data_IF_995262944574
#
_entry.id   IF_995262944574
#
_cell.length_a   1.000
_cell.length_b   1.000
_cell.length_c   1.000
_cell.angle_alpha   90.00
_cell.angle_beta   90.00
_cell.angle_gamma   90.00
#
_symmetry.space_group_name_H-M   'P 1'
#
loop_
_entity.id
_entity.type
_entity.pdbx_description
1 polymer ?
#
# COMPACT_ATOMS: atom_id res chain seq x y z
N UNK A 1 -2.84 24.83 -21.51
CA UNK A 1 -2.80 25.91 -20.41
C UNK A 1 -3.02 25.50 -18.70
N UNK A 2 -3.56 24.54 -18.79
CA UNK A 2 -4.48 23.60 -17.70
C UNK A 2 -3.43 22.18 -17.24
N UNK A 3 -2.81 21.75 -18.01
CA UNK A 3 -2.62 20.66 -17.61
C UNK A 3 -1.11 20.86 -17.16
N UNK A 4 -0.37 22.23 -17.23
CA UNK A 4 0.80 22.51 -16.44
C UNK A 4 1.17 22.74 -14.95
N UNK A 5 -0.13 23.82 -14.29
CA UNK A 5 -0.19 24.42 -13.59
C UNK A 5 -0.47 23.26 -12.17
N UNK A 6 -2.04 22.42 -12.40
CA UNK A 6 -2.67 21.76 -11.84
C UNK A 6 -1.89 20.37 -11.28
N UNK A 7 -1.71 19.70 -12.19
CA UNK A 7 -0.55 18.30 -11.76
C UNK A 7 -0.04 18.19 -10.92
N UNK A 8 0.74 19.37 -10.69
CA UNK A 8 1.72 19.30 -9.49
C UNK A 8 1.13 19.24 -7.99
N UNK A 9 -0.01 20.19 -7.99
CA UNK A 9 -0.69 20.48 -6.72
C UNK A 9 -1.29 19.87 -6.49
N UNK A 10 -2.06 18.84 -7.44
CA UNK A 10 -2.98 17.81 -7.09
C UNK A 10 -2.46 16.19 -7.15
N UNK A 11 -0.83 15.98 -7.53
CA UNK A 11 -0.24 14.53 -6.80
C UNK A 11 -0.06 14.99 -5.46
N UNK A 12 0.54 15.87 -4.76
CA UNK A 12 0.83 15.88 -3.83
C UNK A 12 -0.24 15.74 -2.58
N UNK A 13 -1.79 16.19 -3.05
CA UNK A 13 -2.72 16.15 -2.28
C UNK A 13 -3.14 14.67 -2.31
N UNK A 14 -3.00 13.86 -3.95
CA UNK A 14 -3.07 12.52 -3.68
C UNK A 14 -2.29 11.39 -2.52
N UNK A 15 -1.55 11.94 -2.38
CA UNK A 15 -0.10 10.96 -1.79
C UNK A 15 -0.64 10.09 -0.61
N UNK A 16 -1.40 11.12 0.35
CA UNK A 16 -1.84 10.22 1.58
C UNK A 16 -2.80 9.43 1.00
N UNK A 17 -4.20 9.60 0.19
CA UNK A 17 -4.68 8.83 -0.73
C UNK A 17 -4.15 7.75 -0.97
N UNK A 18 -3.63 7.63 -1.73
CA UNK A 18 -2.58 6.49 -2.44
C UNK A 18 -2.57 5.45 -0.90
N UNK A 19 -1.35 5.85 -0.18
CA UNK A 19 -1.22 5.29 1.09
C UNK A 19 -2.11 4.39 1.73
N UNK A 20 -3.22 5.23 1.87
CA UNK A 20 -4.64 4.65 2.25
C UNK A 20 -5.29 3.46 1.37
N UNK A 21 -5.26 3.66 0.36
CA UNK A 21 -5.95 2.77 -0.90
C UNK A 21 -4.61 1.82 -0.84
N UNK A 22 -3.61 1.81 -1.39
CA UNK A 22 -2.84 0.44 -0.68
C UNK A 22 -2.86 -0.57 0.37
N UNK A 23 -3.11 -0.05 1.39
CA UNK A 23 -3.56 -0.52 2.95
C UNK A 23 -4.83 -1.62 2.39
N UNK A 24 -5.51 -0.50 1.89
CA UNK A 24 -7.03 -1.32 1.37
C UNK A 24 -6.73 -2.28 0.37
N UNK A 25 -6.18 -2.24 -0.78
CA UNK A 25 -6.32 -3.00 -1.72
C UNK A 25 -5.29 -4.71 -1.38
N UNK A 26 -4.29 -4.56 -0.05
CA UNK A 26 -4.10 -5.79 0.50
C UNK A 26 -5.21 -6.66 1.19
N UNK A 27 -5.69 -5.79 2.01
CA UNK A 27 -7.08 -6.54 2.56
C UNK A 27 -8.22 -7.21 1.13
N UNK A 28 -8.34 -5.92 0.36
CA UNK A 28 -8.89 -6.92 -0.87
C UNK A 28 -8.62 -8.36 -1.49
N UNK A 29 -7.22 -7.68 -2.14
CA UNK A 29 -6.54 -9.34 -2.08
C UNK A 29 -6.52 -10.36 -1.45
N UNK A 30 -6.67 -10.37 -0.14
CA UNK A 30 -6.57 -11.10 0.62
C UNK A 30 -7.62 -11.94 1.29
N UNK A 31 -9.01 -10.82 0.90
CA UNK A 31 -10.34 -11.39 1.15
C UNK A 31 -11.05 -12.12 -0.38
N UNK A 32 -10.38 -11.67 -1.67
CA UNK A 32 -10.29 -12.14 -2.59
C UNK A 32 -9.38 -13.46 -3.10
N UNK A 33 -8.55 -13.90 -2.24
CA UNK A 33 -8.15 -14.84 -2.48
C UNK A 33 -8.46 -16.37 -1.65
N UNK A 34 -9.14 -15.69 -0.20
CA UNK A 34 -9.87 -16.54 0.63
C UNK A 34 -11.17 -16.90 -0.29
N UNK A 35 -11.79 -15.96 -0.32
CA UNK A 35 -13.38 -16.60 -1.14
C UNK A 35 -13.09 -17.18 -2.97
N UNK A 36 -12.32 -17.05 -3.32
CA UNK A 36 -12.14 -17.57 -4.65
C UNK A 36 -11.13 -18.18 -5.60
N UNK A 37 -9.99 -18.51 -4.58
CA UNK A 37 -8.70 -19.12 -4.97
C UNK A 37 -8.34 -20.19 -3.85
N UNK A 38 -8.10 -21.47 -4.76
CA UNK A 38 -7.48 -22.71 -3.56
C UNK A 38 -6.41 -22.55 -4.04
N UNK A 39 -5.63 -21.52 -4.11
CA UNK A 39 -4.31 -21.34 -3.76
C UNK A 39 -3.83 -19.78 -3.68
N UNK A 40 -2.76 -19.32 -2.59
CA UNK A 40 -2.31 -18.63 -2.92
C UNK A 40 -2.00 -17.55 -1.17
N UNK A 41 -1.24 -16.51 -0.89
CA UNK A 41 -0.98 -16.46 0.45
C UNK A 41 -2.54 -16.32 1.40
N UNK A 42 -3.28 -15.95 0.74
CA UNK A 42 -4.76 -15.66 1.44
C UNK A 42 -5.41 -16.58 2.15
N UNK A 43 -5.02 -17.44 1.22
CA UNK A 43 -5.71 -19.00 1.04
C UNK A 43 -5.38 -20.00 2.15
N UNK A 44 -3.92 -19.81 2.42
CA UNK A 44 -3.01 -20.53 3.26
C UNK A 44 -3.52 -19.84 4.62
N UNK A 45 -3.33 -18.72 4.77
CA UNK A 45 -3.39 -17.98 6.06
C UNK A 45 -4.95 -18.04 6.47
N UNK A 46 -6.03 -18.06 5.76
CA UNK A 46 -7.49 -18.74 5.98
C UNK A 46 -7.59 -20.15 5.81
N UNK A 47 -6.85 -20.95 5.94
CA UNK A 47 -6.73 -22.68 6.26
C UNK A 47 -5.89 -22.39 7.68
N UNK A 48 -5.14 -21.96 7.65
CA UNK A 48 -3.98 -21.85 9.13
C UNK A 48 -5.11 -20.95 9.89
N UNK A 49 -6.12 -20.41 9.98
CA UNK A 49 -6.86 -19.44 11.14
C UNK A 49 -8.20 -20.31 11.25
N UNK A 50 -8.57 -21.29 10.46
CA UNK A 50 -9.00 -22.33 10.39
C UNK A 50 -8.87 -23.12 11.25
N UNK A 51 -7.64 -24.07 11.30
CA UNK A 51 -7.12 -24.68 11.38
C UNK A 51 -6.12 -24.18 13.02
N UNK A 52 -6.85 -23.24 13.31
CA UNK A 52 -6.04 -22.63 14.78
C UNK A 52 -4.08 -22.69 14.65
N UNK A 53 -3.83 -23.27 13.47
CA UNK A 53 -2.26 -23.52 13.49
C UNK A 53 -1.39 -21.86 13.41
N UNK A 54 -1.72 -21.62 14.70
CA UNK A 54 -0.43 -20.04 15.14
C UNK A 54 0.45 -19.73 14.34
N UNK A 55 1.55 -20.82 14.10
CA UNK A 55 2.75 -20.40 13.75
C UNK A 55 2.61 -20.26 12.46
N UNK A 56 1.49 -21.08 11.37
CA UNK A 56 1.63 -20.88 10.41
C UNK A 56 1.00 -19.58 9.89
N UNK A 57 -0.16 -19.12 10.85
CA UNK A 57 -1.13 -18.00 10.29
C UNK A 57 0.08 -17.15 10.63
N UNK A 58 1.25 -17.06 11.63
CA UNK A 58 1.69 -16.20 12.14
C UNK A 58 2.99 -15.62 10.80
N UNK A 59 3.28 -16.11 10.06
CA UNK A 59 3.81 -16.45 9.04
C UNK A 59 3.08 -15.71 7.82
N UNK A 60 2.40 -16.20 7.69
CA UNK A 60 1.37 -15.70 6.26
C UNK A 60 1.43 -14.36 6.55
N UNK A 61 0.84 -14.25 7.86
CA UNK A 61 0.47 -12.83 8.41
C UNK A 61 2.05 -12.03 8.20
N UNK A 62 3.24 -12.14 8.47
CA UNK A 62 4.19 -11.57 8.38
C UNK A 62 4.85 -11.22 6.65
N UNK A 63 4.69 -12.46 5.93
CA UNK A 63 4.68 -12.19 4.60
C UNK A 63 4.07 -11.57 4.16
N UNK A 64 2.75 -11.53 4.28
CA UNK A 64 1.59 -10.28 4.14
C UNK A 64 2.05 -8.51 4.11
N UNK A 65 2.77 -8.64 5.40
CA UNK A 65 3.31 -7.30 6.00
C UNK A 65 4.42 -6.85 5.46
N UNK A 66 5.29 -7.75 5.35
CA UNK A 66 6.43 -7.95 4.10
C UNK A 66 5.78 -7.14 2.53
N UNK A 67 5.64 -8.21 2.45
CA UNK A 67 4.70 -7.43 0.81
C UNK A 67 3.97 -6.23 0.90
N UNK A 68 3.11 -5.66 2.25
CA UNK A 68 2.56 -4.43 2.07
C UNK A 68 3.43 -3.49 2.23
N UNK A 69 4.74 -3.78 2.79
CA UNK A 69 5.72 -2.71 2.92
C UNK A 69 6.58 -2.74 1.87
N UNK A 70 6.96 -3.99 1.02
CA UNK A 70 7.51 -3.73 -0.37
C UNK A 70 7.17 -3.14 -0.92
N UNK A 71 5.95 -3.31 -1.33
CA UNK A 71 4.81 -2.18 -2.21
C UNK A 71 4.71 -0.87 -1.60
N UNK A 72 4.58 -0.41 -0.28
CA UNK A 72 4.55 0.96 0.26
C UNK A 72 5.97 1.57 -0.69
N UNK A 73 6.98 0.73 -0.39
CA UNK A 73 8.60 1.36 -0.49
C UNK A 73 8.24 1.38 -2.66
N UNK A 74 8.10 0.28 -3.00
CA UNK A 74 8.34 0.38 -4.20
C UNK A 74 6.77 1.62 -4.70
N UNK A 75 5.60 1.96 -4.29
CA UNK A 75 5.10 3.30 -5.15
C UNK A 75 5.79 4.20 -4.25
N UNK A 76 6.24 4.67 -3.28
CA UNK A 76 7.16 5.68 -3.22
C UNK A 76 8.37 6.11 -4.25
N UNK A 77 9.36 4.86 -4.25
CA UNK A 77 10.10 4.89 -5.44
C UNK A 77 9.66 5.25 -6.92
N UNK A 78 7.83 4.47 -7.07
CA UNK A 78 8.29 4.97 -8.82
C UNK A 78 7.11 6.35 -8.49
N UNK A 79 6.90 6.89 -7.62
CA UNK A 79 6.33 8.19 -7.26
C UNK A 79 7.84 9.03 -7.23
N UNK A 80 8.54 8.63 -7.14
CA UNK A 80 9.99 9.71 -7.08
C UNK A 80 10.38 9.43 -8.45
N UNK A 81 10.63 8.59 -9.62
CA UNK A 81 11.16 8.12 -10.64
C UNK A 81 9.96 9.10 -11.86
N UNK A 82 8.58 9.03 -11.12
CA UNK A 82 7.65 9.37 -12.57
C UNK A 82 7.15 11.05 -12.43
N UNK A 83 7.66 11.50 -10.79
CA UNK A 83 7.27 13.02 -10.47
C UNK A 83 8.31 13.66 -10.11
N UNK A 84 9.48 13.52 -10.74
CA UNK A 84 10.79 14.14 -10.04
C UNK A 84 10.77 15.72 -9.66
N UNK A 85 9.54 16.16 -10.16
CA UNK A 85 9.13 17.89 -10.04
C UNK A 85 8.98 18.19 -8.78
N UNK A 86 8.19 16.83 -8.22
CA UNK A 86 7.34 17.36 -6.63
C UNK A 86 8.63 17.91 -5.87
N UNK A 87 9.34 18.89 -5.85
CA UNK A 87 9.36 19.68 -4.33
C UNK A 87 8.44 19.24 -3.70
N UNK A 88 8.81 18.65 -2.92
CA UNK A 88 7.77 18.32 -1.19
C UNK A 88 8.13 19.68 -0.31
N UNK A 89 7.13 21.16 -0.90
CA UNK A 89 6.53 22.36 -0.25
C UNK A 89 7.11 21.65 1.36
N UNK A 90 7.49 21.77 2.13
CA UNK A 90 7.98 21.26 3.67
C UNK A 90 7.32 22.90 4.40
N UNK A 91 6.06 23.46 4.13
CA UNK A 91 6.26 24.47 4.50
C UNK A 91 5.38 24.69 6.11
N UNK A 92 5.90 25.65 6.87
CA UNK A 92 5.48 26.38 7.90
C UNK A 92 4.88 25.64 8.54
N UNK A 93 5.73 24.83 9.75
CA UNK A 93 5.41 25.06 11.76
C UNK A 93 6.72 25.50 12.14
N UNK A 94 7.25 26.43 11.90
CA UNK A 94 8.41 26.75 12.62
C UNK A 94 8.52 28.46 13.07
N UNK A 95 6.96 29.16 12.95
CA UNK A 95 6.61 30.44 13.43
C UNK A 95 5.31 30.34 14.26
N UNK A 96 5.84 29.66 15.52
CA UNK A 96 5.51 31.33 16.73
C UNK A 96 5.23 30.27 17.77
#
# INVERSE_FOLDING_TARGET
MIRHFYLPATIGAAYPGARVAIGISFILVYISETLGADYGIGYSLGVAYDTIQIPRMTAALLLLGALGLATDHAFVVAVRRLAPWIVFERNHENRA
#
